data_IF_416251149109
#
_entry.id   IF_416251149109
#
_cell.length_a   1.000
_cell.length_b   1.000
_cell.length_c   1.000
_cell.angle_alpha   90.00
_cell.angle_beta   90.00
_cell.angle_gamma   90.00
#
_symmetry.space_group_name_H-M   'P 1'
#
loop_
_entity.id
_entity.type
_entity.pdbx_description
1 polymer ?
#
# COMPACT_ATOMS: atom_id res chain seq x y z
N UNK A 1 -56.03 17.90 31.77
CA UNK A 1 -55.20 18.39 30.43
C UNK A 1 -54.07 19.31 30.23
N UNK A 2 -53.06 18.60 30.25
CA UNK A 2 -51.75 19.50 30.64
C UNK A 2 -50.89 17.91 29.94
N UNK A 3 -50.38 18.61 28.77
CA UNK A 3 -48.99 17.91 27.95
C UNK A 3 -49.31 18.36 26.44
N UNK A 4 -49.00 19.66 26.17
CA UNK A 4 -49.17 20.34 24.81
C UNK A 4 -47.93 21.19 24.53
N UNK A 5 -47.66 22.35 25.92
CA UNK A 5 -46.60 22.91 25.71
C UNK A 5 -44.91 22.81 25.17
N UNK A 6 -44.88 21.72 25.33
CA UNK A 6 -43.34 21.21 25.19
C UNK A 6 -43.06 20.95 23.62
N UNK A 7 -43.69 20.53 22.65
CA UNK A 7 -43.66 20.87 21.26
C UNK A 7 -43.73 22.16 20.77
N UNK A 8 -44.91 23.31 20.61
CA UNK A 8 -44.87 24.12 20.21
C UNK A 8 -43.64 24.93 20.85
N UNK A 9 -42.78 24.62 22.00
CA UNK A 9 -41.73 25.76 22.38
C UNK A 9 -40.44 24.63 21.20
N UNK A 10 -39.98 23.90 21.04
CA UNK A 10 -39.47 22.91 20.38
C UNK A 10 -39.55 23.42 18.79
N UNK A 11 -40.43 23.62 18.63
CA UNK A 11 -41.09 24.21 16.60
C UNK A 11 -40.98 25.58 16.55
N UNK A 12 -41.06 26.46 17.65
CA UNK A 12 -40.48 27.73 18.25
C UNK A 12 -39.03 28.02 17.78
N UNK A 13 -38.30 27.04 18.98
CA UNK A 13 -36.77 27.32 18.85
C UNK A 13 -36.09 26.49 17.34
N UNK A 14 -36.84 25.44 17.03
CA UNK A 14 -36.30 25.23 15.48
C UNK A 14 -36.12 25.98 14.27
N UNK A 15 -37.30 27.16 14.69
CA UNK A 15 -37.65 27.89 13.41
C UNK A 15 -36.67 29.69 13.75
N UNK A 16 -36.51 29.65 15.19
CA UNK A 16 -35.41 30.62 15.12
C UNK A 16 -34.12 29.86 14.88
N UNK A 17 -33.28 29.31 15.53
CA UNK A 17 -32.34 28.71 14.80
C UNK A 17 -32.26 28.71 13.59
N UNK A 18 -33.31 28.53 12.58
CA UNK A 18 -32.58 28.58 10.98
C UNK A 18 -32.96 29.82 10.56
N UNK A 19 -33.94 30.54 11.15
CA UNK A 19 -33.50 32.07 10.69
C UNK A 19 -32.38 32.61 11.02
N UNK A 20 -31.94 32.59 12.49
CA UNK A 20 -30.41 32.80 12.77
C UNK A 20 -29.22 32.26 12.28
N UNK A 21 -29.41 30.74 11.38
CA UNK A 21 -28.32 30.34 10.66
C UNK A 21 -28.12 31.01 8.69
N UNK A 22 -29.90 31.63 8.53
CA UNK A 22 -29.71 32.07 7.26
C UNK A 22 -28.80 33.25 7.95
N UNK A 23 -28.89 33.76 8.50
CA UNK A 23 -28.37 35.56 9.21
C UNK A 23 -26.76 35.52 8.57
N UNK A 24 -26.26 34.68 9.31
CA UNK A 24 -25.00 33.87 9.50
C UNK A 24 -24.59 33.84 7.73
N UNK A 25 -25.43 33.26 7.50
CA UNK A 25 -24.61 33.07 5.73
C UNK A 25 -24.85 34.51 4.98
N UNK A 26 -25.53 35.08 5.11
CA UNK A 26 -26.15 35.84 4.58
C UNK A 26 -25.04 37.25 4.58
N UNK A 27 -24.40 37.27 6.22
CA UNK A 27 -22.95 38.09 6.20
C UNK A 27 -21.92 37.59 6.44
N UNK A 28 -20.65 38.15 6.56
CA UNK A 28 -19.29 37.70 6.33
C UNK A 28 -19.38 36.62 7.39
N UNK A 29 -18.91 34.82 6.16
CA UNK A 29 -19.19 33.82 6.87
C UNK A 29 -18.07 33.62 7.89
N UNK A 30 -18.24 33.49 9.08
CA UNK A 30 -16.99 33.25 9.86
C UNK A 30 -17.52 31.85 10.41
N UNK A 31 -16.70 30.31 9.75
CA UNK A 31 -16.68 29.10 10.32
C UNK A 31 -16.56 28.74 11.98
N UNK A 32 -16.36 29.77 12.43
CA UNK A 32 -15.97 29.53 14.35
C UNK A 32 -16.74 30.37 14.70
N UNK A 33 -17.78 31.30 14.49
CA UNK A 33 -18.70 31.73 15.21
C UNK A 33 -20.20 30.87 14.51
N UNK A 34 -20.30 30.43 13.77
CA UNK A 34 -20.96 29.20 13.29
C UNK A 34 -21.16 28.10 13.93
N UNK A 35 -19.72 27.27 14.11
CA UNK A 35 -19.48 26.32 14.47
C UNK A 35 -19.72 26.45 15.86
N UNK A 36 -19.48 27.71 16.73
CA UNK A 36 -19.58 28.05 18.39
C UNK A 36 -21.20 27.98 18.13
N UNK A 37 -21.73 28.62 17.81
CA UNK A 37 -23.09 28.87 18.24
C UNK A 37 -24.21 27.55 17.96
N UNK A 38 -23.92 26.56 16.78
CA UNK A 38 -24.20 25.44 16.80
C UNK A 38 -23.96 24.79 17.97
N UNK A 39 -23.00 24.65 18.63
CA UNK A 39 -22.58 23.79 19.78
C UNK A 39 -23.75 24.57 20.67
N UNK A 40 -24.15 26.21 20.74
CA UNK A 40 -24.90 26.74 21.84
C UNK A 40 -26.21 25.95 21.75
N UNK A 41 -26.59 26.30 20.66
CA UNK A 41 -28.04 25.66 20.28
C UNK A 41 -28.28 23.74 20.38
N UNK A 42 -26.77 23.09 19.98
CA UNK A 42 -27.46 21.58 20.70
C UNK A 42 -27.32 21.81 22.27
N UNK A 43 -26.83 23.00 23.28
CA UNK A 43 -26.92 22.80 24.59
C UNK A 43 -28.17 23.33 24.86
N UNK A 44 -29.71 24.06 24.13
CA UNK A 44 -30.65 24.57 24.36
C UNK A 44 -32.14 23.57 23.98
N UNK A 45 -31.38 22.85 22.97
CA UNK A 45 -32.60 22.16 22.25
C UNK A 45 -32.33 20.64 22.93
N UNK A 46 -31.30 19.94 23.11
CA UNK A 46 -30.93 18.96 23.73
C UNK A 46 -31.15 18.35 25.15
N UNK A 47 -31.25 20.31 25.70
CA UNK A 47 -31.09 20.28 27.57
C UNK A 47 -29.93 19.19 28.07
N UNK A 48 -28.84 19.55 27.25
CA UNK A 48 -27.71 19.24 27.95
C UNK A 48 -26.34 19.94 28.58
N UNK A 49 -26.08 19.41 29.42
CA UNK A 49 -25.09 20.75 30.24
C UNK A 49 -24.10 21.13 29.46
N UNK A 50 -23.49 20.60 28.56
CA UNK A 50 -22.34 21.26 27.65
C UNK A 50 -22.51 20.39 26.51
N UNK A 51 -22.07 21.06 25.61
CA UNK A 51 -21.72 20.50 24.35
C UNK A 51 -20.00 21.23 23.89
N UNK A 52 -19.27 20.60 23.06
CA UNK A 52 -18.13 20.92 22.59
C UNK A 52 -17.62 20.27 20.87
N UNK A 53 -16.93 21.12 20.09
CA UNK A 53 -16.65 21.35 18.59
C UNK A 53 -15.15 20.38 19.01
N UNK A 54 -14.86 18.83 18.78
CA UNK A 54 -13.99 18.27 18.38
C UNK A 54 -13.54 18.91 16.72
N UNK A 55 -12.34 19.64 16.20
CA UNK A 55 -11.62 19.81 15.33
C UNK A 55 -10.41 18.42 15.30
N UNK A 56 -10.51 18.37 14.32
CA UNK A 56 -9.67 16.95 13.66
C UNK A 56 -9.05 17.54 12.44
N UNK A 57 -7.78 17.92 12.56
CA UNK A 57 -7.23 18.13 10.96
C UNK A 57 -6.93 17.06 10.10
N UNK A 58 -7.35 17.43 9.13
CA UNK A 58 -7.65 16.68 8.04
C UNK A 58 -6.35 16.12 7.27
N UNK A 59 -5.46 17.24 7.27
CA UNK A 59 -4.17 17.06 6.81
C UNK A 59 -3.09 15.97 7.51
N UNK A 60 -3.41 15.55 9.08
CA UNK A 60 -2.63 15.01 9.35
C UNK A 60 -3.04 13.52 9.10
N UNK A 61 -4.33 13.09 9.00
CA UNK A 61 -4.87 11.82 8.66
C UNK A 61 -5.13 11.50 7.08
N UNK A 62 -4.54 12.35 6.25
CA UNK A 62 -4.10 12.96 4.72
C UNK A 62 -2.38 12.08 4.43
N UNK A 63 -1.68 12.76 5.94
CA UNK A 63 -0.01 12.81 5.41
C UNK A 63 -0.08 11.40 5.69
N UNK A 64 -0.43 10.47 6.98
CA UNK A 64 -0.77 9.23 7.77
C UNK A 64 -0.78 8.41 6.61
N UNK A 65 -2.47 8.43 5.54
CA UNK A 65 -2.13 7.37 4.28
C UNK A 65 -1.82 7.19 3.24
N UNK A 66 -0.74 8.75 3.01
CA UNK A 66 -0.31 9.00 1.94
C UNK A 66 1.40 8.05 2.16
N UNK A 67 1.80 8.51 3.95
CA UNK A 67 3.09 7.36 4.03
C UNK A 67 2.87 6.16 4.40
N UNK A 68 1.85 5.65 5.21
CA UNK A 68 1.84 4.03 4.94
C UNK A 68 1.53 3.33 3.38
N UNK A 69 1.19 3.91 2.07
CA UNK A 69 0.96 3.48 1.05
C UNK A 69 2.11 3.81 0.44
N UNK A 70 2.85 4.87 0.39
CA UNK A 70 4.45 4.68 0.06
C UNK A 70 5.28 3.86 0.28
N UNK A 71 4.82 3.75 1.39
CA UNK A 71 5.59 2.67 2.79
C UNK A 71 5.41 1.21 2.40
N UNK A 72 4.16 0.37 1.93
CA UNK A 72 3.63 -0.50 1.00
C UNK A 72 4.06 -0.21 -0.28
N UNK A 73 4.09 0.62 -1.04
CA UNK A 73 4.33 0.79 -2.45
C UNK A 73 6.17 0.07 -2.66
N UNK A 74 7.07 0.70 -1.28
CA UNK A 74 8.22 0.66 -1.61
C UNK A 74 8.69 -0.98 -1.20
N UNK A 75 8.32 -1.68 -0.17
CA UNK A 75 8.21 -2.85 0.30
C UNK A 75 7.50 -3.66 -0.95
N UNK A 76 6.60 -3.63 -1.50
CA UNK A 76 6.33 -4.29 -2.80
C UNK A 76 7.39 -4.52 -4.07
N UNK A 77 7.83 -2.81 -4.01
CA UNK A 77 8.99 -2.91 -5.16
C UNK A 77 10.27 -3.44 -5.29
N UNK A 78 10.63 -3.48 -3.26
CA UNK A 78 11.76 -4.51 -3.28
C UNK A 78 11.37 -5.57 -3.82
N UNK A 79 10.37 -6.22 -2.91
CA UNK A 79 10.06 -8.19 -3.24
C UNK A 79 9.62 -7.98 -4.68
N UNK A 80 9.11 -7.18 -5.44
CA UNK A 80 8.94 -7.49 -7.00
C UNK A 80 10.40 -7.29 -7.75
N UNK A 81 11.19 -6.50 -7.41
CA UNK A 81 12.49 -6.91 -7.97
C UNK A 81 12.95 -7.49 -7.76
N UNK A 82 13.42 -7.91 -6.78
CA UNK A 82 13.79 -9.28 -6.15
C UNK A 82 13.34 -10.75 -6.89
N UNK A 83 11.68 -10.58 -7.26
CA UNK A 83 11.40 -11.54 -8.22
C UNK A 83 11.54 -11.91 -9.94
N UNK A 84 11.72 -10.46 -10.14
CA UNK A 84 12.08 -10.16 -11.28
C UNK A 84 13.18 -10.63 -11.70
N UNK A 85 14.39 -10.57 -10.81
CA UNK A 85 16.25 -10.56 -11.43
C UNK A 85 16.05 -12.27 -11.17
N UNK A 86 15.84 -12.39 -10.08
CA UNK A 86 15.52 -14.32 -9.85
C UNK A 86 14.50 -15.07 -11.71
N UNK A 87 14.10 -14.09 -11.88
CA UNK A 87 13.41 -15.28 -13.09
C UNK A 87 14.23 -14.94 -14.03
N UNK A 88 14.68 -14.17 -14.48
CA UNK A 88 15.29 -13.22 -15.63
C UNK A 88 16.92 -14.13 -15.21
N UNK A 89 17.16 -14.30 -14.10
CA UNK A 89 18.49 -15.58 -14.11
C UNK A 89 18.07 -16.53 -14.43
N UNK A 90 17.16 -17.07 -13.95
CA UNK A 90 16.80 -18.18 -14.31
C UNK A 90 16.64 -18.97 -15.89
N UNK A 91 16.11 -17.65 -16.46
CA UNK A 91 15.55 -17.75 -17.80
C UNK A 91 17.41 -17.56 -18.61
N UNK A 92 18.27 -17.08 -18.28
CA UNK A 92 19.30 -16.83 -18.88
C UNK A 92 20.47 -18.32 -18.41
N UNK A 93 19.91 -18.79 -17.49
CA UNK A 93 20.34 -20.12 -17.36
C UNK A 93 20.01 -21.54 -18.09
N UNK A 94 18.70 -20.87 -18.01
CA UNK A 94 17.71 -21.90 -18.53
C UNK A 94 17.89 -21.83 -20.58
N UNK A 95 18.36 -20.55 -21.17
CA UNK A 95 18.57 -20.47 -22.70
C UNK A 95 20.17 -20.81 -22.88
N UNK A 96 20.92 -20.24 -21.74
CA UNK A 96 22.38 -20.22 -21.52
C UNK A 96 23.40 -21.56 -21.71
N UNK A 97 22.56 -22.78 -20.76
CA UNK A 97 23.06 -23.90 -20.38
C UNK A 97 22.23 -24.81 -20.11
N UNK A 98 21.27 -24.57 -20.65
CA UNK A 98 19.90 -25.55 -20.72
C UNK A 98 20.15 -26.31 -19.54
N UNK A 99 19.43 -25.92 -18.28
CA UNK A 99 19.35 -26.03 -17.31
C UNK A 99 18.24 -26.10 -16.81
N UNK A 100 17.01 -26.96 -16.19
CA UNK A 100 15.13 -27.12 -16.18
C UNK A 100 15.05 -25.70 -15.13
N UNK A 101 14.22 -24.97 -15.13
CA UNK A 101 13.96 -23.70 -14.71
C UNK A 101 14.30 -23.99 -12.92
N UNK A 102 13.35 -24.86 -12.78
CA UNK A 102 13.15 -25.94 -10.90
C UNK A 102 14.76 -26.06 -10.31
N UNK A 103 15.83 -26.72 -11.35
CA UNK A 103 17.10 -26.66 -10.82
C UNK A 103 17.89 -25.88 -11.02
N UNK A 104 17.57 -24.87 -11.84
CA UNK A 104 18.56 -23.21 -12.20
C UNK A 104 18.36 -22.75 -10.90
N UNK A 105 16.75 -22.44 -10.28
CA UNK A 105 16.93 -22.30 -8.55
C UNK A 105 17.26 -22.91 -7.80
N UNK A 106 17.32 -24.11 -7.51
CA UNK A 106 17.89 -24.89 -6.79
C UNK A 106 19.65 -24.44 -6.62
N UNK A 107 19.81 -24.57 -7.59
CA UNK A 107 21.07 -24.49 -7.69
C UNK A 107 21.83 -23.01 -7.78
N UNK A 108 21.01 -21.54 -7.80
CA UNK A 108 20.96 -20.42 -7.31
C UNK A 108 21.14 -20.41 -5.90
N UNK A 109 20.02 -21.05 -5.47
CA UNK A 109 20.15 -21.10 -3.93
C UNK A 109 21.20 -22.03 -3.43
N UNK A 110 21.48 -22.73 -3.84
CA UNK A 110 22.78 -24.13 -3.36
C UNK A 110 24.04 -22.92 -3.43
N UNK A 111 24.95 -22.80 -4.62
CA UNK A 111 25.68 -21.43 -5.15
C UNK A 111 25.56 -20.17 -3.65
N UNK A 112 24.57 -19.69 -3.64
CA UNK A 112 24.38 -18.56 -2.94
C UNK A 112 24.73 -18.92 -1.12
N UNK A 113 24.20 -19.58 -0.84
CA UNK A 113 24.65 -20.32 0.26
C UNK A 113 25.69 -20.84 0.16
N UNK A 114 26.61 -21.74 -0.33
CA UNK A 114 27.97 -22.11 0.16
C UNK A 114 28.90 -20.68 0.02
N UNK A 115 28.35 -19.88 -0.31
CA UNK A 115 29.29 -18.57 -0.91
C UNK A 115 28.83 -17.32 0.00
N UNK A 116 27.88 -17.84 1.24
CA UNK A 116 27.24 -16.67 1.88
C UNK A 116 26.69 -15.05 1.12
N UNK A 117 26.41 -15.51 -0.20
CA UNK A 117 25.82 -14.36 -0.83
C UNK A 117 24.53 -14.35 -1.13
N UNK A 118 23.90 -12.64 -1.30
CA UNK A 118 22.38 -12.61 -1.53
C UNK A 118 22.40 -13.23 -2.51
N UNK A 119 21.24 -13.33 -2.94
CA UNK A 119 20.80 -14.53 -3.73
C UNK A 119 19.98 -13.59 -5.09
N UNK A 120 19.76 -12.05 -4.92
CA UNK A 120 19.29 -11.39 -5.67
C UNK A 120 20.29 -10.55 -6.30
N UNK A 121 21.65 -10.64 -5.33
CA UNK A 121 22.88 -10.15 -5.88
C UNK A 121 24.11 -11.37 -6.64
N UNK A 122 23.30 -12.23 -6.68
CA UNK A 122 23.29 -13.76 -7.92
C UNK A 122 23.35 -13.71 -8.69
N UNK A 123 22.11 -13.89 -8.94
CA UNK A 123 20.82 -12.79 -9.91
C UNK A 123 21.41 -11.84 -10.65
N UNK A 124 21.50 -11.09 -10.19
CA UNK A 124 21.93 -9.62 -10.90
C UNK A 124 23.52 -10.13 -11.80
N UNK A 125 24.38 -10.57 -11.38
CA UNK A 125 25.38 -11.35 -11.78
C UNK A 125 25.03 -12.16 -12.96
N UNK A 126 24.25 -13.12 -12.62
CA UNK A 126 24.09 -13.79 -13.76
C UNK A 126 23.50 -13.21 -15.25
N UNK A 127 22.70 -12.39 -14.47
CA UNK A 127 21.92 -11.26 -16.23
C UNK A 127 22.98 -10.76 -16.43
N UNK A 128 23.59 -9.86 -15.88
CA UNK A 128 24.72 -9.39 -16.75
C UNK A 128 26.16 -9.92 -17.15
N UNK A 129 26.00 -11.54 -16.82
CA UNK A 129 26.53 -12.45 -17.47
C UNK A 129 28.38 -12.35 -16.96
N UNK A 130 28.64 -12.01 -15.38
CA UNK A 130 29.67 -11.91 -15.16
C UNK A 130 30.76 -12.78 -14.67
N UNK A 131 31.81 -12.87 -14.21
CA UNK A 131 32.59 -14.14 -13.42
C UNK A 131 32.18 -14.55 -12.46
N UNK A 132 31.00 -14.21 -12.12
CA UNK A 132 30.33 -14.87 -10.91
C UNK A 132 29.12 -16.20 -11.29
N UNK A 133 28.75 -15.78 -12.38
CA UNK A 133 27.83 -16.69 -13.34
C UNK A 133 28.65 -17.80 -13.74
N UNK A 134 29.99 -17.49 -14.38
CA UNK A 134 31.06 -18.50 -14.76
C UNK A 134 31.01 -19.87 -13.63
N UNK A 135 31.45 -18.72 -12.31
CA UNK A 135 31.64 -19.88 -11.24
C UNK A 135 30.38 -20.59 -10.99
N UNK A 136 29.29 -20.44 -11.18
CA UNK A 136 28.13 -20.75 -10.92
C UNK A 136 27.79 -21.92 -12.03
N UNK A 137 28.43 -21.81 -13.31
CA UNK A 137 28.52 -22.97 -13.97
C UNK A 137 29.36 -24.04 -13.78
N UNK A 138 30.24 -23.73 -13.15
CA UNK A 138 31.22 -24.49 -12.48
C UNK A 138 30.83 -25.57 -11.45
N UNK A 139 30.25 -24.56 -10.14
CA UNK A 139 29.38 -25.77 -9.28
C UNK A 139 28.52 -26.47 -10.11
N UNK A 140 27.49 -25.48 -11.05
CA UNK A 140 26.32 -26.78 -11.64
C UNK A 140 27.02 -27.98 -11.79
N UNK A 141 28.26 -28.15 -12.45
CA UNK A 141 28.52 -29.36 -12.99
C UNK A 141 29.23 -30.18 -12.44
N UNK A 142 29.64 -29.78 -10.75
CA UNK A 142 30.02 -30.70 -9.57
C UNK A 142 28.68 -30.90 -8.89
N UNK A 143 27.70 -30.22 -8.79
CA UNK A 143 26.40 -30.67 -8.47
C UNK A 143 25.60 -32.18 -9.04
N UNK A 144 25.63 -31.72 -10.48
CA UNK A 144 25.65 -32.69 -11.24
C UNK A 144 23.77 -32.47 -11.77
N UNK A 145 23.46 -30.97 -11.91
CA UNK A 145 22.12 -30.76 -12.28
C UNK A 145 21.41 -31.12 -13.33
N UNK A 146 20.10 -31.25 -13.10
CA UNK A 146 19.70 -31.78 -14.58
C UNK A 146 19.50 -30.67 -15.96
N UNK A 147 19.98 -31.18 -16.59
CA UNK A 147 20.02 -30.46 -18.02
C UNK A 147 17.96 -30.38 -18.63
N UNK A 148 17.92 -29.30 -19.65
CA UNK A 148 16.59 -29.28 -19.85
C UNK A 148 17.09 -30.94 -21.17
N UNK A 149 16.07 -31.49 -20.96
CA UNK A 149 15.53 -32.44 -22.39
C UNK A 149 15.41 -31.64 -23.39
N UNK A 150 16.01 -31.89 -24.70
CA UNK A 150 15.80 -30.86 -26.06
C UNK A 150 14.47 -31.13 -26.59
N UNK A 151 13.55 -29.75 -26.55
CA UNK A 151 12.42 -30.52 -26.98
C UNK A 151 12.47 -30.70 -28.71
N UNK A 152 11.82 -31.59 -28.79
CA UNK A 152 11.80 -32.51 -30.09
C UNK A 152 10.97 -31.17 -30.56
N UNK A 153 11.44 -30.18 -31.65
CA UNK A 153 10.75 -29.78 -33.22
C UNK A 153 9.42 -29.93 -32.66
N UNK A 154 8.80 -28.19 -32.72
CA UNK A 154 7.85 -27.80 -33.76
C UNK A 154 8.53 -27.73 -35.04
N UNK A 155 8.00 -28.25 -35.84
CA UNK A 155 7.92 -28.11 -37.33
C UNK A 155 7.56 -27.10 -37.51
N UNK A 156 8.07 -26.10 -38.31
CA UNK A 156 7.94 -24.38 -38.62
C UNK A 156 7.07 -24.99 -39.64
N UNK A 157 5.99 -24.05 -40.23
CA UNK A 157 5.05 -24.04 -41.52
C UNK A 157 4.95 -22.62 -41.32
#
# INVERSE_FOLDING_TARGET
>A
MTRVSGSASRDTKLAAAFVELTDTLIDDFDVIDVLTHMAVWCVELLDVSAAGLMLVDQRLLQQRAIQESELLASQLQEALHSRVVTEQAKGVLAERWQVVPDSAFKALRGYARAHNMLLSRLAESVVAGDRTGEDLRAYLDRVGVDAARPERGRARR
#
